data_IF_100881707876
#
_entry.id   IF_100881707876
#
_cell.length_a   1.000
_cell.length_b   1.000
_cell.length_c   1.000
_cell.angle_alpha   90.00
_cell.angle_beta   90.00
_cell.angle_gamma   90.00
#
_symmetry.space_group_name_H-M   'P 1'
#
loop_
_entity.id
_entity.type
_entity.pdbx_description
1 polymer ?
#
# COMPACT_ATOMS: atom_id res chain seq x y z
N UNK A 1 -9.39 0.60 3.55
CA UNK A 1 -8.22 0.28 2.84
C UNK A 1 -7.63 -0.81 3.73
N UNK A 2 -7.93 -2.23 3.87
CA UNK A 2 -7.89 -3.46 4.72
C UNK A 2 -6.31 -3.52 4.62
N UNK A 3 -6.17 -4.31 5.63
CA UNK A 3 -5.11 -5.06 5.56
C UNK A 3 -5.22 -6.55 5.25
N UNK A 4 -4.22 -6.75 3.91
CA UNK A 4 -4.59 -8.07 3.02
C UNK A 4 -4.21 -9.77 3.47
N UNK A 5 -3.42 -9.37 5.32
CA UNK A 5 -3.70 -10.54 5.55
C UNK A 5 -4.76 -10.76 6.99
N UNK A 6 -4.72 -9.68 7.36
CA UNK A 6 -5.95 -10.47 8.89
C UNK A 6 -7.18 -9.21 8.66
N UNK A 7 -7.40 -8.24 7.70
CA UNK A 7 -7.93 -7.82 7.00
C UNK A 7 -8.35 -6.64 8.18
N UNK A 8 -7.55 -5.75 8.56
CA UNK A 8 -7.50 -5.02 9.51
C UNK A 8 -7.71 -3.29 8.85
N UNK A 9 -9.27 -2.62 8.76
CA UNK A 9 -9.30 -1.66 8.20
C UNK A 9 -8.43 -0.13 8.80
N UNK A 10 -7.68 -0.61 9.81
CA UNK A 10 -6.77 0.53 10.22
C UNK A 10 -5.36 0.48 10.09
N UNK A 11 -4.92 0.12 8.33
CA UNK A 11 -3.95 0.26 8.23
C UNK A 11 -3.72 1.80 8.34
N UNK A 12 -2.12 1.99 8.59
CA UNK A 12 -1.25 3.07 8.23
C UNK A 12 -0.23 3.40 6.96
N UNK A 13 0.14 4.46 6.57
CA UNK A 13 0.57 4.60 5.80
C UNK A 13 1.99 4.73 6.38
N UNK A 14 2.72 4.12 5.43
CA UNK A 14 4.33 3.50 6.08
C UNK A 14 5.28 4.51 5.00
N UNK A 15 4.95 5.19 4.65
CA UNK A 15 6.33 6.06 3.62
C UNK A 15 5.64 5.80 1.74
N UNK A 16 6.44 6.28 1.14
CA UNK A 16 7.12 5.93 -0.31
C UNK A 16 7.79 5.09 -0.41
N UNK A 17 7.48 4.08 -1.92
CA UNK A 17 8.61 3.97 -2.39
C UNK A 17 8.87 4.00 -4.06
N UNK A 18 9.97 4.27 -4.51
CA UNK A 18 10.05 4.52 -6.00
C UNK A 18 10.58 3.59 -7.18
N UNK A 19 9.68 3.70 -7.79
CA UNK A 19 9.24 2.60 -8.24
C UNK A 19 9.31 2.78 -10.32
N UNK A 20 9.75 2.26 -10.97
CA UNK A 20 9.96 2.62 -12.33
C UNK A 20 8.76 3.42 -12.99
N UNK A 21 7.73 2.79 -12.48
CA UNK A 21 6.11 3.30 -12.65
C UNK A 21 5.99 4.96 -11.92
N UNK A 22 6.95 5.03 -11.40
CA UNK A 22 6.70 6.26 -10.39
C UNK A 22 6.59 6.07 -8.62
N UNK A 23 5.94 6.99 -7.98
CA UNK A 23 6.01 7.02 -6.63
C UNK A 23 4.51 5.91 -6.09
N UNK A 24 5.02 4.85 -5.21
CA UNK A 24 3.79 4.44 -4.90
C UNK A 24 3.70 4.06 -3.27
N UNK A 25 2.28 4.64 -2.64
CA UNK A 25 2.13 4.68 -1.46
C UNK A 25 2.38 3.15 -0.35
N UNK A 26 2.92 3.16 0.73
CA UNK A 26 3.90 1.83 1.40
C UNK A 26 2.21 2.03 2.30
N UNK A 27 1.63 0.93 2.98
CA UNK A 27 1.26 0.52 4.27
C UNK A 27 1.23 -0.13 5.20
N UNK A 28 1.11 0.11 6.41
CA UNK A 28 1.77 -0.91 7.13
C UNK A 28 0.64 -1.27 8.02
N UNK A 29 0.23 -2.77 8.16
CA UNK A 29 -1.06 -3.04 9.19
C UNK A 29 -0.18 -3.36 10.54
N UNK A 30 -0.95 -2.11 11.61
CA UNK A 30 -0.29 -2.22 12.88
C UNK A 30 -0.66 -3.21 13.64
N UNK A 31 -1.67 -4.14 13.75
CA UNK A 31 -1.88 -5.42 14.18
C UNK A 31 -1.25 -6.56 13.80
N UNK A 32 -0.77 -6.84 12.38
CA UNK A 32 0.30 -8.02 12.20
C UNK A 32 1.37 -7.53 11.60
N UNK A 33 1.71 -6.34 11.80
CA UNK A 33 2.82 -5.93 11.08
C UNK A 33 3.23 -6.51 9.31
N UNK A 34 1.87 -6.62 9.03
CA UNK A 34 2.29 -7.14 7.24
C UNK A 34 2.01 -5.28 6.62
N UNK A 35 3.40 -5.27 5.58
CA UNK A 35 3.99 -4.36 4.53
C UNK A 35 3.08 -4.77 3.19
N UNK A 36 2.30 -3.83 2.64
CA UNK A 36 2.28 -3.65 1.69
C UNK A 36 2.18 -2.38 0.64
N UNK A 37 2.23 -2.29 -0.40
CA UNK A 37 1.97 -1.13 -1.55
C UNK A 37 0.71 -1.33 -2.24
N UNK A 38 0.34 0.22 -2.44
CA UNK A 38 -1.01 0.13 -3.40
C UNK A 38 -0.69 0.30 -4.92
N UNK A 39 -1.01 -0.83 -5.39
CA UNK A 39 -0.41 -0.15 -6.69
C UNK A 39 -1.54 0.40 -7.23
N UNK A 40 -1.49 1.62 -7.36
CA UNK A 40 -3.21 2.29 -8.07
C UNK A 40 -2.65 2.53 -9.49
N UNK A 41 -3.07 1.70 -10.37
CA UNK A 41 -2.61 1.79 -11.51
C UNK A 41 -3.71 2.53 -12.10
N UNK A 42 -3.38 4.15 -12.27
CA UNK A 42 -4.52 4.78 -12.55
C UNK A 42 -4.25 5.33 -14.13
N UNK A 43 -4.82 5.42 -14.91
CA UNK A 43 -5.24 5.91 -15.89
C UNK A 43 -4.34 5.59 -16.97
N UNK A 44 -4.49 4.63 -16.72
CA UNK A 44 -3.72 4.22 -17.18
C UNK A 44 -3.32 4.58 -18.61
N UNK A 45 -3.35 4.98 -18.90
CA UNK A 45 -2.89 5.06 -20.11
C UNK A 45 -2.28 4.68 -20.47
N UNK A 46 -2.37 4.61 -20.89
CA UNK A 46 -1.65 4.09 -21.51
C UNK A 46 -1.17 3.60 -21.84
#
# INVERSE_FOLDING_TARGET
>A
MNCKRCNNPSVVKAGFVLRSGGRQQRYQCPACGYVFTEAKVVGVRG
#
